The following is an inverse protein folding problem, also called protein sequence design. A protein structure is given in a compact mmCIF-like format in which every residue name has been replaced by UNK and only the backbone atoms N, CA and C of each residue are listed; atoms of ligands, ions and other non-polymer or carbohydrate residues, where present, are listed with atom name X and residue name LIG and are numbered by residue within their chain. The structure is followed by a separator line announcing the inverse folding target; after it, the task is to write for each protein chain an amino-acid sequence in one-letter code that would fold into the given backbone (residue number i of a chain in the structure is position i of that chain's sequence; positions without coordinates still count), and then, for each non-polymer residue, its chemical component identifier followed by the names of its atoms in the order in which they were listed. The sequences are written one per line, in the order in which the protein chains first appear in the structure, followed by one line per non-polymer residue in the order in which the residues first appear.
data_IF_836755452134
#
_entry.id   IF_836755452134
#
_cell.length_a   1.000
_cell.length_b   1.000
_cell.length_c   1.000
_cell.angle_alpha   90.00
_cell.angle_beta   90.00
_cell.angle_gamma   90.00
#
_symmetry.space_group_name_H-M   'P 1'
#
loop_
_entity.id
_entity.type
_entity.pdbx_description
1 polymer ?
#
# COMPACT_ATOMS: atom_id res chain seq x y z
N UNK A 1 -16.03 -5.80 22.91
CA UNK A 1 -14.64 -6.23 22.42
C UNK A 1 -14.53 -7.49 22.00
N UNK A 2 -14.34 -8.94 22.69
CA UNK A 2 -14.23 -10.13 21.75
C UNK A 2 -15.21 -10.36 20.86
N UNK A 3 -16.51 -10.16 21.68
CA UNK A 3 -17.57 -10.68 20.40
C UNK A 3 -17.25 -9.39 18.88
N UNK A 4 -17.09 -8.45 19.08
CA UNK A 4 -16.62 -7.39 18.01
C UNK A 4 -15.38 -8.01 17.28
N UNK A 5 -13.92 -8.53 17.97
CA UNK A 5 -13.36 -9.73 17.07
C UNK A 5 -13.45 -10.35 16.43
N UNK A 6 -14.73 -11.21 17.08
CA UNK A 6 -14.95 -12.67 16.46
C UNK A 6 -15.67 -12.41 15.24
N UNK A 7 -16.72 -11.65 15.41
CA UNK A 7 -17.31 -11.32 14.04
C UNK A 7 -16.52 -10.27 12.72
N UNK A 8 -15.62 -9.96 13.10
CA UNK A 8 -14.63 -9.59 12.12
C UNK A 8 -13.84 -10.25 11.79
N UNK A 9 -13.74 -11.29 12.27
CA UNK A 9 -12.66 -12.66 11.65
C UNK A 9 -13.63 -13.60 11.28
N UNK A 10 -14.59 -13.74 11.96
CA UNK A 10 -15.55 -14.97 10.94
C UNK A 10 -16.75 -14.17 9.95
N UNK A 11 -16.78 -13.14 10.10
CA UNK A 11 -18.31 -12.70 9.09
C UNK A 11 -17.35 -12.15 7.95
N UNK A 12 -16.24 -11.27 8.12
CA UNK A 12 -14.81 -10.69 7.06
C UNK A 12 -13.99 -11.84 6.56
N UNK A 13 -13.79 -12.79 7.20
CA UNK A 13 -13.43 -13.81 6.24
C UNK A 13 -14.38 -14.82 5.50
N UNK A 14 -15.49 -14.96 5.87
CA UNK A 14 -16.58 -15.91 4.91
C UNK A 14 -17.16 -14.69 4.21
N UNK A 15 -17.29 -13.35 3.94
CA UNK A 15 -17.27 -13.07 3.09
C UNK A 15 -16.48 -12.63 1.89
N UNK A 16 -15.10 -12.32 2.45
CA UNK A 16 -13.88 -12.42 1.65
C UNK A 16 -13.98 -13.90 1.07
N UNK A 17 -14.19 -15.21 1.36
CA UNK A 17 -14.52 -16.49 1.15
C UNK A 17 -15.58 -16.30 -0.55
N UNK A 18 -16.83 -16.04 0.06
CA UNK A 18 -17.57 -15.49 -1.14
C UNK A 18 -17.33 -14.65 -2.09
N UNK A 19 -16.26 -13.24 -1.89
CA UNK A 19 -15.99 -12.80 -3.07
C UNK A 19 -15.28 -13.47 -4.04
N UNK A 20 -14.15 -14.08 -3.27
CA UNK A 20 -13.38 -15.00 -4.12
C UNK A 20 -14.32 -15.98 -4.98
N UNK A 21 -15.45 -16.90 -4.48
CA UNK A 21 -16.20 -18.01 -5.26
C UNK A 21 -16.42 -17.01 -6.50
N UNK A 22 -17.07 -15.56 -6.33
CA UNK A 22 -17.91 -14.79 -7.43
C UNK A 22 -16.35 -14.43 -8.25
N UNK A 23 -15.40 -14.67 -8.41
CA UNK A 23 -14.40 -14.01 -8.90
C UNK A 23 -13.90 -12.99 -8.67
N UNK A 24 -14.23 -12.21 -7.31
CA UNK A 24 -14.24 -11.01 -6.89
C UNK A 24 -12.74 -10.86 -5.97
N UNK A 25 -12.04 -9.94 -6.04
CA UNK A 25 -11.16 -9.76 -4.38
C UNK A 25 -11.49 -9.57 -2.95
N UNK A 26 -11.02 -10.66 -2.80
CA UNK A 26 -11.46 -10.67 -0.86
C UNK A 26 -11.81 -9.61 -0.23
N UNK A 27 -10.97 -8.44 -0.34
CA UNK A 27 -10.83 -7.29 0.39
C UNK A 27 -12.24 -6.74 0.32
N UNK A 28 -13.14 -7.07 -1.37
CA UNK A 28 -14.65 -6.31 -0.89
C UNK A 28 -15.31 -6.84 0.01
N UNK A 29 -15.16 -8.14 0.00
CA UNK A 29 -16.18 -8.70 0.88
C UNK A 29 -15.87 -8.20 2.76
N UNK A 30 -14.41 -8.14 2.72
CA UNK A 30 -14.11 -7.22 4.09
C UNK A 30 -14.54 -6.27 4.19
N UNK A 31 -14.43 -5.14 3.23
CA UNK A 31 -14.89 -3.76 3.07
C UNK A 31 -16.25 -4.28 3.57
N UNK A 32 -17.15 -4.71 2.81
CA UNK A 32 -18.61 -4.82 2.90
C UNK A 32 -19.05 -5.13 4.10
N UNK A 33 -18.15 -5.70 4.77
CA UNK A 33 -18.34 -6.73 6.51
C UNK A 33 -18.49 -5.55 7.00
N UNK A 34 -17.20 -4.55 7.04
CA UNK A 34 -17.37 -3.30 8.08
C UNK A 34 -18.44 -2.54 7.67
N UNK A 35 -18.50 -2.18 6.26
CA UNK A 35 -19.53 -1.13 6.31
C UNK A 35 -20.89 -1.65 6.76
N UNK A 36 -21.18 -2.80 6.96
CA UNK A 36 -22.68 -3.26 7.46
C UNK A 36 -22.52 -3.72 9.01
N UNK A 37 -21.63 -4.31 9.75
CA UNK A 37 -21.23 -4.24 11.06
C UNK A 37 -21.29 -3.03 12.05
N UNK A 38 -20.30 -1.76 10.92
CA UNK A 38 -20.55 -0.25 11.56
C UNK A 38 -21.09 0.32 12.16
N UNK A 39 -20.67 1.55 12.75
CA UNK A 39 -21.71 1.96 13.67
C UNK A 39 -22.68 2.92 12.39
N UNK A 40 -22.60 3.17 11.37
CA UNK A 40 -23.42 3.48 10.04
C UNK A 40 -24.74 2.87 9.56
N UNK A 41 -24.41 1.37 10.24
CA UNK A 41 -25.87 0.42 9.54
C UNK A 41 -25.80 -0.77 11.10
N UNK A 42 -25.54 -1.79 11.16
CA UNK A 42 -25.99 -2.50 11.81
C UNK A 42 -25.84 -2.26 13.57
N UNK A 43 -24.44 -1.48 13.96
CA UNK A 43 -23.50 -0.94 14.67
C UNK A 43 -23.18 -2.22 15.96
N UNK A 44 -22.65 -3.27 15.32
CA UNK A 44 -22.57 -4.17 16.07
C UNK A 44 -21.29 -4.25 16.55
N UNK A 45 -20.34 -3.68 16.38
CA UNK A 45 -19.14 -3.06 16.69
C UNK A 45 -19.02 -2.22 17.76
N UNK A 46 -18.32 -2.63 18.80
CA UNK A 46 -18.36 -1.94 19.70
C UNK A 46 -16.74 -0.89 19.82
N UNK A 47 -17.59 0.04 20.46
CA UNK A 47 -16.68 1.12 20.00
C UNK A 47 -15.25 1.10 20.55
N UNK A 48 -14.70 0.01 21.83
CA UNK A 48 -13.68 -0.45 21.92
C UNK A 48 -12.66 -0.66 20.97
N UNK A 49 -13.02 -1.08 19.99
CA UNK A 49 -11.88 -1.99 18.98
C UNK A 49 -12.14 -0.92 17.58
N UNK A 50 -13.53 0.21 17.34
CA UNK A 50 -13.58 1.49 16.81
C UNK A 50 -11.93 2.34 17.07
N UNK A 51 -11.84 2.64 18.64
CA UNK A 51 -10.78 3.60 18.94
C UNK A 51 -9.40 3.12 18.85
N UNK A 52 -9.45 1.79 18.71
CA UNK A 52 -7.80 1.18 18.44
C UNK A 52 -7.84 0.80 17.24
N UNK A 53 -8.58 1.08 16.48
CA UNK A 53 -8.42 0.41 14.71
C UNK A 53 -7.25 1.35 14.12
N UNK A 54 -7.09 2.89 14.59
CA UNK A 54 -6.32 3.28 13.44
C UNK A 54 -4.71 2.50 13.68
N UNK A 55 -4.25 1.61 14.91
CA UNK A 55 -3.02 1.32 15.81
C UNK A 55 -3.18 -0.30 14.80
N UNK A 56 -4.37 -1.20 14.92
CA UNK A 56 -4.40 -2.33 14.13
C UNK A 56 -4.31 -1.62 12.87
N UNK A 57 -4.79 -1.42 12.18
CA UNK A 57 -4.49 -0.74 10.73
C UNK A 57 -2.82 -0.67 10.41
N UNK A 58 -2.14 0.37 11.53
CA UNK A 58 -1.02 0.83 11.21
C UNK A 58 -0.07 -0.84 11.62
N UNK A 59 -0.31 -2.01 12.63
CA UNK A 59 0.30 -3.00 12.66
C UNK A 59 -0.15 -3.99 11.40
N UNK A 60 -1.02 -3.64 10.63
CA UNK A 60 -1.16 -4.62 9.47
C UNK A 60 -0.42 -3.96 8.34
N UNK A 61 -0.31 -2.46 7.87
CA UNK A 61 0.88 -2.11 7.78
C UNK A 61 2.12 -2.36 7.41
N UNK A 62 2.32 -2.33 8.86
CA UNK A 62 3.67 -2.65 9.59
C UNK A 62 4.31 -4.30 8.91
N UNK A 63 3.13 -5.24 9.13
CA UNK A 63 3.61 -6.63 8.72
C UNK A 63 3.63 -6.46 7.01
N UNK A 64 2.94 -6.00 6.36
CA UNK A 64 2.48 -5.65 4.80
C UNK A 64 4.19 -5.41 4.60
N UNK A 65 4.61 -4.47 4.77
CA UNK A 65 6.00 -3.37 4.37
C UNK A 65 7.06 -4.47 5.29
N UNK A 66 6.98 -5.35 5.93
CA UNK A 66 7.88 -5.99 6.24
C UNK A 66 8.14 -7.51 5.61
N UNK A 67 7.17 -8.03 5.05
CA UNK A 67 6.99 -9.02 4.18
C UNK A 67 7.51 -8.70 2.84
N UNK A 68 7.23 -7.32 2.21
CA UNK A 68 7.49 -6.77 0.82
C UNK A 68 9.01 -7.04 1.06
N UNK A 69 9.58 -6.15 2.26
CA UNK A 69 11.68 -6.00 2.48
C UNK A 69 12.09 -7.13 2.24
N UNK A 70 11.30 -8.17 2.68
CA UNK A 70 11.74 -10.11 3.14
C UNK A 70 11.90 -10.52 1.93
N UNK A 71 10.42 -9.95 0.70
CA UNK A 71 10.10 -10.64 -0.24
C UNK A 71 11.44 -10.22 -1.52
N UNK A 72 11.60 -8.94 -1.47
CA UNK A 72 11.79 -8.01 -2.52
C UNK A 72 13.18 -8.26 -2.97
N UNK A 73 13.33 -9.23 -4.57
CA UNK A 73 13.99 -9.37 -4.69
C UNK A 73 15.15 -8.26 -5.46
N UNK A 74 16.13 -7.68 -4.83
CA UNK A 74 17.30 -6.61 -5.04
C UNK A 74 17.75 -6.77 -6.17
N UNK A 75 18.26 -8.13 -6.86
CA UNK A 75 18.98 -8.61 -8.09
C UNK A 75 18.20 -8.91 -9.49
N UNK A 76 17.43 -8.66 -9.65
CA UNK A 76 16.35 -9.06 -10.44
C UNK A 76 15.80 -7.05 -10.88
N UNK A 77 15.57 -6.75 -10.10
CA UNK A 77 15.25 -5.11 -10.36
C UNK A 77 16.61 -4.16 -10.65
N UNK A 78 17.98 -4.58 -10.55
CA UNK A 78 18.98 -4.19 -11.34
C UNK A 78 19.58 -4.42 -12.79
N UNK A 79 18.57 -5.87 -13.28
CA UNK A 79 18.65 -6.56 -14.22
C UNK A 79 17.63 -5.72 -15.33
N UNK A 80 16.96 -5.07 -14.77
CA UNK A 80 15.32 -4.64 -15.10
C UNK A 80 15.78 -3.06 -15.55
N UNK A 81 16.85 -2.17 -14.91
CA UNK A 81 17.72 -0.92 -15.59
C UNK A 81 16.51 0.20 -15.37
N UNK A 82 16.32 1.15 -15.96
CA UNK A 82 15.38 2.15 -16.29
C UNK A 82 14.18 2.39 -15.67
N UNK A 83 13.70 1.08 -16.72
CA UNK A 83 12.16 1.51 -16.15
C UNK A 83 12.02 1.08 -15.32
N UNK A 84 12.16 0.19 -14.56
CA UNK A 84 11.99 -0.25 -13.00
C UNK A 84 12.16 0.89 -11.98
N UNK A 85 13.48 1.24 -11.96
CA UNK A 85 13.40 2.82 -11.12
C UNK A 85 12.35 3.67 -11.81
N UNK A 86 12.17 3.70 -12.83
CA UNK A 86 11.03 5.17 -12.62
C UNK A 86 9.92 5.04 -12.50
N UNK A 87 9.43 3.46 -12.55
CA UNK A 87 8.47 2.81 -12.20
C UNK A 87 7.78 2.77 -10.23
N UNK A 88 9.13 2.82 -9.58
CA UNK A 88 8.46 3.58 -8.37
C UNK A 88 8.13 4.44 -7.92
N UNK A 89 8.20 5.47 -8.32
CA UNK A 89 8.04 6.85 -8.32
C UNK A 89 7.17 7.95 -9.14
N UNK A 90 7.13 7.28 -10.12
CA UNK A 90 6.71 8.59 -11.31
C UNK A 90 5.06 8.22 -11.83
N UNK A 91 4.35 6.90 -12.06
CA UNK A 91 3.06 6.60 -12.00
C UNK A 91 2.29 7.18 -10.62
N UNK A 92 3.22 7.29 -9.50
CA UNK A 92 2.34 8.04 -8.08
C UNK A 92 2.55 9.34 -8.45
N UNK A 93 3.79 9.95 -9.05
CA UNK A 93 4.14 11.49 -8.95
C UNK A 93 3.05 12.09 -10.00
N UNK A 94 2.52 11.22 -11.16
CA UNK A 94 1.64 12.00 -12.24
C UNK A 94 0.03 11.78 -11.60
N UNK A 95 -0.09 10.51 -10.82
CA UNK A 95 -1.85 10.40 -10.27
C UNK A 95 -1.77 11.68 -8.94
N UNK A 96 -0.84 11.65 -8.50
CA UNK A 96 -0.98 12.83 -7.40
C UNK A 96 -1.08 14.19 -8.07
N UNK A 97 0.13 14.59 -9.32
CA UNK A 97 -0.56 15.58 -9.86
C UNK A 97 -1.96 15.44 -10.47
N UNK A 98 -2.28 14.33 -11.17
CA UNK A 98 -3.79 14.35 -11.40
C UNK A 98 -4.90 15.14 -10.81
N UNK A 99 -4.88 14.23 -9.34
CA UNK A 99 -5.67 14.66 -7.98
C UNK A 99 -5.46 16.20 -7.73
N UNK A 100 -3.99 17.09 -7.60
CA UNK A 100 -3.97 18.22 -7.78
C UNK A 100 -4.99 19.00 -8.55
N UNK A 101 -4.73 18.93 -9.72
CA UNK A 101 -5.83 19.39 -10.58
C UNK A 101 -6.92 19.27 -10.74
N UNK A 102 -7.26 18.13 -10.07
CA UNK A 102 -9.20 17.86 -10.17
C UNK A 102 -9.63 18.09 -8.97
N UNK A 103 -9.05 17.93 -8.06
CA UNK A 103 -9.71 17.95 -6.02
C UNK A 103 -9.88 19.10 -6.53
N UNK A 104 -9.61 20.31 -6.02
CA UNK A 104 -9.75 21.66 -6.00
C UNK A 104 -11.10 21.67 -6.63
N UNK A 105 -11.17 21.54 -8.15
CA UNK A 105 -12.81 21.77 -9.18
C UNK A 105 -13.63 21.22 -8.69
N UNK A 106 -13.61 20.01 -8.39
CA UNK A 106 -14.32 18.68 -8.12
C UNK A 106 -15.20 18.52 -7.02
N UNK A 107 -13.96 18.65 -5.90
CA UNK A 107 -14.40 18.90 -4.50
C UNK A 107 -14.54 19.87 -3.70
N UNK A 108 -13.49 21.13 -4.35
CA UNK A 108 -13.79 22.29 -3.14
C UNK A 108 -12.34 22.36 -2.15
N UNK A 109 -11.16 21.31 -2.32
CA UNK A 109 -10.38 20.86 -1.39
C UNK A 109 -9.38 22.02 -1.81
N UNK A 110 -9.00 22.29 -0.61
CA UNK A 110 -7.27 23.24 -0.71
C UNK A 110 -6.33 22.74 -1.24
N UNK A 111 -5.16 23.07 -1.68
CA UNK A 111 -3.97 22.80 -2.40
C UNK A 111 -3.22 21.55 -1.29
N UNK A 112 -3.09 21.59 -0.24
CA UNK A 112 -3.00 20.97 0.62
C UNK A 112 -3.31 19.47 0.92
N UNK A 113 -4.83 19.60 1.10
CA UNK A 113 -5.71 18.61 1.36
C UNK A 113 -5.87 17.89 0.04
N UNK A 114 -5.93 18.39 -1.13
CA UNK A 114 -5.43 17.70 -2.77
C UNK A 114 -4.53 16.70 -2.68
N UNK A 115 -3.54 17.32 -1.85
CA UNK A 115 -1.95 16.50 -1.98
C UNK A 115 -1.98 15.60 -1.05
N UNK A 116 -2.82 15.74 0.05
CA UNK A 116 -2.95 14.47 0.90
C UNK A 116 -3.78 13.51 0.14
N UNK A 117 -4.78 13.83 -0.50
CA UNK A 117 -5.94 13.00 -0.42
C UNK A 117 -5.18 12.33 -2.30
N UNK A 118 -4.27 12.97 -2.81
CA UNK A 118 -3.51 12.58 -4.02
C UNK A 118 -2.35 11.62 -3.71
N UNK A 119 -1.84 11.35 -2.46
CA UNK A 119 -0.90 10.96 -1.78
C UNK A 119 -1.27 9.41 -1.88
N UNK A 120 -2.71 9.31 -1.08
CA UNK A 120 -3.11 8.26 -0.31
C UNK A 120 -3.81 7.55 -1.56
N UNK A 121 -4.20 8.33 -2.88
CA UNK A 121 -4.90 7.69 -4.16
C UNK A 121 -3.32 6.77 -5.03
N UNK A 122 -2.35 7.83 -4.67
CA UNK A 122 -1.64 7.05 -5.30
C UNK A 122 -0.79 6.20 -5.59
N UNK A 123 -0.71 5.00 -4.34
CA UNK A 123 -0.04 4.02 -4.59
C UNK A 123 -0.86 2.81 -5.28
N UNK A 124 -0.24 1.60 -5.98
CA UNK A 124 -0.83 0.70 -6.79
C UNK A 124 -0.60 -0.31 -5.48
N UNK A 125 -1.71 -1.26 -5.53
CA UNK A 125 -1.77 -2.61 -4.40
C UNK A 125 -1.40 -3.54 -4.62
N UNK A 126 -0.49 -4.02 -3.78
CA UNK A 126 0.39 -5.62 -4.21
C UNK A 126 -0.84 -6.20 -4.02
N UNK A 127 -1.72 -6.19 -3.27
CA UNK A 127 -2.49 -7.13 -2.65
C UNK A 127 -2.75 -8.04 -3.78
N UNK A 128 -3.65 -6.80 -4.66
CA UNK A 128 -4.21 -7.42 -5.83
C UNK A 128 -3.27 -8.04 -7.23
N UNK A 129 -1.88 -7.28 -7.04
CA UNK A 129 -0.87 -7.28 -8.37
C UNK A 129 -0.38 -8.90 -8.47
N UNK A 130 0.55 -8.99 -6.82
CA UNK A 130 1.79 -9.83 -7.17
C UNK A 130 0.98 -11.62 -6.81
N UNK A 131 0.36 -11.60 -6.82
CA UNK A 131 -0.83 -13.20 -7.16
C UNK A 131 -0.80 -13.17 -8.23
N UNK A 132 -1.25 -12.15 -9.53
CA UNK A 132 -1.59 -12.24 -10.54
C UNK A 132 0.15 -12.42 -11.44
N UNK A 133 0.87 -11.47 -11.29
CA UNK A 133 2.23 -11.26 -11.34
C UNK A 133 2.76 -13.03 -11.54
N UNK A 134 2.59 -13.46 -10.33
CA UNK A 134 3.36 -14.84 -9.81
C UNK A 134 2.82 -15.98 -10.50
N UNK A 135 1.96 -15.59 -10.87
CA UNK A 135 0.52 -16.65 -12.11
C UNK A 135 1.09 -16.50 -13.16
N UNK A 136 1.19 -15.42 -13.80
CA UNK A 136 1.90 -15.17 -15.01
C UNK A 136 3.65 -15.63 -15.43
N UNK A 137 4.04 -15.34 -14.31
CA UNK A 137 5.68 -15.95 -14.55
C UNK A 137 5.81 -17.23 -14.34
N UNK A 138 4.81 -18.32 -13.12
CA UNK A 138 4.05 -20.11 -13.42
C UNK A 138 3.74 -20.59 -14.76
N UNK A 139 2.90 -19.23 -15.18
CA UNK A 139 2.11 -19.80 -17.02
C UNK A 139 3.25 -19.43 -17.79
N UNK A 140 4.20 -18.81 -17.77
CA UNK A 140 5.46 -18.32 -18.97
C UNK A 140 5.05 -17.18 -19.44
N UNK A 141 3.78 -16.06 -19.23
CA UNK A 141 3.55 -15.04 -19.70
C UNK A 141 4.46 -13.59 -19.59
N UNK A 142 4.82 -13.49 -20.68
CA UNK A 142 5.80 -11.93 -20.54
C UNK A 142 6.77 -12.06 -19.34
N UNK A 143 7.33 -13.31 -19.35
CA UNK A 143 8.34 -13.37 -18.94
C UNK A 143 9.92 -13.17 -19.80
N UNK A 144 10.07 -13.27 -20.84
CA UNK A 144 11.21 -13.28 -21.64
C UNK A 144 11.21 -11.56 -21.70
N UNK A 145 10.72 -10.81 -21.39
CA UNK A 145 10.51 -9.45 -21.57
C UNK A 145 10.69 -8.57 -20.02
N UNK A 146 10.55 -9.73 -19.01
CA UNK A 146 10.62 -8.88 -17.62
C UNK A 146 9.17 -8.45 -16.92
N UNK A 147 8.16 -8.48 -17.62
CA UNK A 147 6.97 -7.58 -17.56
C UNK A 147 6.21 -7.43 -16.30
N UNK A 148 6.33 -9.46 -15.77
CA UNK A 148 5.59 -9.45 -14.74
C UNK A 148 6.58 -9.00 -13.15
N UNK A 149 8.00 -8.98 -13.18
CA UNK A 149 9.25 -8.50 -12.44
C UNK A 149 9.29 -6.83 -12.50
N UNK A 150 9.15 -6.26 -13.81
CA UNK A 150 9.09 -5.02 -13.54
C UNK A 150 8.16 -4.76 -12.39
N UNK A 151 6.35 -5.04 -12.83
CA UNK A 151 5.67 -4.43 -12.11
C UNK A 151 5.46 -5.08 -10.61
N UNK A 152 5.82 -6.20 -10.75
CA UNK A 152 6.06 -6.81 -8.90
C UNK A 152 7.43 -5.49 -8.24
N UNK A 153 8.35 -5.29 -9.03
CA UNK A 153 9.60 -4.80 -8.82
C UNK A 153 8.51 -2.75 -7.83
N UNK A 154 8.20 -2.46 -8.90
CA UNK A 154 7.77 -0.86 -9.10
C UNK A 154 6.87 -0.86 -7.92
N UNK A 155 6.02 -1.84 -7.78
CA UNK A 155 4.47 -1.69 -7.00
C UNK A 155 4.84 -2.29 -5.45
N UNK A 156 6.33 -2.61 -5.26
CA UNK A 156 7.06 -3.11 -3.99
C UNK A 156 7.57 -1.57 -3.41
N UNK A 157 7.88 -0.63 -4.07
CA UNK A 157 8.45 0.80 -3.91
C UNK A 157 7.56 1.39 -3.94
N UNK A 158 6.77 1.81 -4.78
CA UNK A 158 6.05 2.86 -5.16
C UNK A 158 5.01 3.34 -3.67
N UNK A 159 4.67 1.91 -2.77
CA UNK A 159 3.97 2.30 -1.73
C UNK A 159 4.70 3.14 -0.20
N UNK A 160 6.03 2.85 -0.68
CA UNK A 160 6.80 3.64 -0.10
C UNK A 160 7.19 4.87 -0.30
N UNK A 161 7.57 4.78 -1.22
CA UNK A 161 7.26 6.52 -1.74
C UNK A 161 6.23 7.36 -1.34
N UNK A 162 4.51 6.45 -1.58
CA UNK A 162 3.60 7.18 -1.07
C UNK A 162 3.18 7.78 -0.02
N UNK A 163 3.96 7.41 1.02
CA UNK A 163 3.60 6.83 2.53
C UNK A 163 4.27 7.75 3.00
N UNK A 164 5.56 7.97 2.14
CA UNK A 164 6.29 9.36 2.30
C UNK A 164 5.89 10.63 2.62
N UNK A 165 5.40 10.59 1.17
CA UNK A 165 4.87 11.97 1.05
C UNK A 165 3.59 12.08 1.27
N UNK A 166 2.82 11.26 1.81
CA UNK A 166 1.73 11.32 2.74
C UNK A 166 1.98 11.99 4.13
N UNK A 167 3.04 11.35 5.29
CA UNK A 167 2.88 11.58 6.05
C UNK A 167 3.78 12.82 6.33
N UNK A 168 4.11 13.47 5.20
CA UNK A 168 5.13 15.05 4.68
C UNK A 168 3.93 15.72 5.11
N UNK A 169 2.99 15.48 4.17
CA UNK A 169 1.95 16.31 4.04
C UNK A 169 1.09 16.50 5.19
N UNK A 170 0.86 15.31 5.85
CA UNK A 170 -0.01 15.62 6.79
C UNK A 170 1.14 15.71 7.41
N UNK A 171 1.99 16.22 8.15
CA UNK A 171 3.10 17.07 9.10
C UNK A 171 2.96 18.16 8.70
N UNK A 172 2.69 18.81 7.39
CA UNK A 172 2.53 20.36 6.93
C UNK A 172 1.13 20.92 7.61
N UNK A 173 0.04 19.84 7.20
CA UNK A 173 -1.42 20.00 7.86
C UNK A 173 -1.58 20.51 9.67
N UNK A 174 -0.84 19.59 9.76
CA UNK A 174 -0.41 19.92 11.38
C UNK A 174 -0.13 21.17 11.93
N UNK A 175 0.88 21.55 11.16
CA UNK A 175 1.09 22.88 11.36
C UNK A 175 2.86 23.06 11.63
N UNK A 176 3.44 21.92 11.45
CA UNK A 176 5.19 21.60 11.09
C UNK A 176 5.49 23.11 9.82
N UNK A 177 6.11 24.19 10.07
CA UNK A 177 6.34 24.90 8.82
C UNK A 177 6.97 24.67 7.66
N UNK A 178 5.91 25.00 6.44
CA UNK A 178 6.32 25.15 5.23
C UNK A 178 7.33 25.26 5.03
N UNK A 179 8.42 25.08 5.31
CA UNK A 179 9.58 26.03 4.57
C UNK A 179 10.24 25.03 3.25
N UNK A 180 11.16 25.66 3.13
CA UNK A 180 12.06 24.70 2.08
C UNK A 180 12.54 23.43 2.87
N UNK A 181 13.34 24.03 3.81
CA UNK A 181 13.96 23.01 4.72
C UNK A 181 12.89 21.61 4.76
N UNK A 182 11.52 21.35 4.97
CA UNK A 182 10.32 20.32 4.59
C UNK A 182 10.62 19.19 3.77
N UNK A 183 10.55 20.20 2.27
CA UNK A 183 10.93 19.73 1.06
C UNK A 183 12.25 19.02 0.84
N UNK A 184 13.20 19.46 1.55
CA UNK A 184 14.82 18.60 1.74
C UNK A 184 14.94 17.74 2.84
N UNK A 185 14.02 17.69 4.37
CA UNK A 185 13.76 16.78 4.57
C UNK A 185 12.99 15.18 4.05
N UNK A 186 12.28 15.65 2.91
CA UNK A 186 11.67 14.42 2.55
C UNK A 186 12.87 13.30 2.14
N UNK A 187 13.63 13.41 0.84
CA UNK A 187 14.82 12.60 0.77
C UNK A 187 15.53 12.26 1.52
N UNK A 188 15.88 13.53 2.59
CA UNK A 188 17.02 13.06 3.92
C UNK A 188 15.98 12.07 4.53
N UNK A 189 14.95 12.03 5.02
CA UNK A 189 13.97 11.34 5.89
C UNK A 189 13.93 9.71 5.43
N UNK A 190 13.86 9.54 3.74
CA UNK A 190 13.90 8.40 3.23
C UNK A 190 15.77 7.60 3.22
N UNK A 191 16.85 8.91 3.12
CA UNK A 191 18.12 8.08 3.04
C UNK A 191 18.18 7.87 4.18
N UNK A 192 17.85 8.63 5.33
CA UNK A 192 18.24 7.77 6.86
C UNK A 192 16.99 6.52 7.09
N UNK A 193 15.95 7.01 6.82
CA UNK A 193 15.33 5.31 6.86
C UNK A 193 15.65 4.40 5.98
N UNK A 194 16.46 4.42 5.14
CA UNK A 194 17.12 3.20 4.39
C UNK A 194 18.20 2.98 5.17
N UNK A 195 19.02 3.62 5.53
CA UNK A 195 20.35 3.46 6.13
C UNK A 195 20.16 2.64 7.78
N UNK A 196 19.20 3.15 8.58
CA UNK A 196 18.78 2.98 9.59
C UNK A 196 17.82 1.31 9.41
N UNK A 197 17.26 0.98 8.73
CA UNK A 197 16.87 0.21 8.09
C UNK A 197 17.70 -1.08 7.56
N UNK A 198 18.30 -0.75 6.94
CA UNK A 198 19.96 -1.49 6.35
C UNK A 198 20.64 -2.08 7.33
N UNK A 199 21.06 -1.06 8.36
CA UNK A 199 21.97 -1.10 9.17
C UNK A 199 21.35 -2.55 10.56
N UNK A 200 20.05 -1.98 10.81
CA UNK A 200 19.45 -3.18 11.51
C UNK A 200 19.24 -4.24 11.06
N UNK A 201 18.80 -4.45 9.82
CA UNK A 201 18.52 -5.83 9.34
C UNK A 201 19.57 -6.56 9.19
N UNK A 202 21.14 -5.81 8.86
CA UNK A 202 22.08 -6.38 8.89
C UNK A 202 22.40 -7.37 10.29
N UNK A 203 22.32 -6.15 10.93
CA UNK A 203 22.88 -6.76 12.45
C UNK A 203 22.28 -7.86 12.96
N UNK A 204 20.47 -7.73 12.55
CA UNK A 204 19.29 -8.92 12.85
C UNK A 204 20.59 -9.89 12.28
N UNK A 205 20.58 -10.08 10.85
CA UNK A 205 21.34 -11.05 10.21
C UNK A 205 22.64 -11.97 10.87
N UNK A 206 23.60 -10.90 11.32
CA UNK A 206 24.22 -10.92 11.97
C UNK A 206 24.16 -11.95 13.53
N UNK A 207 23.22 -11.56 14.25
CA UNK A 207 22.71 -12.12 15.42
C UNK A 207 22.08 -13.36 15.29
N UNK A 208 21.01 -13.22 14.08
CA UNK A 208 20.46 -14.35 13.91
C UNK A 208 21.45 -16.12 13.08
N UNK A 209 22.50 -15.27 13.12
CA UNK A 209 23.81 -16.68 12.36
C UNK A 209 24.28 -16.77 13.79
N UNK A 210 24.22 -15.87 14.79
CA UNK A 210 25.46 -16.74 15.97
C UNK A 210 24.19 -17.61 17.22
N UNK A 211 22.65 -17.07 17.17
CA UNK A 211 22.30 -17.03 18.17
C UNK A 211 20.95 -18.36 17.32
N UNK A 212 20.75 -19.15 17.64
CA UNK A 212 20.10 -20.49 17.00
C UNK A 212 18.61 -20.54 17.43
N UNK A 213 17.91 -19.18 17.32
CA UNK A 213 16.75 -19.35 17.44
C UNK A 213 15.29 -19.81 16.89
N UNK A 214 14.00 -19.73 16.86
CA UNK A 214 12.97 -20.23 15.87
C UNK A 214 12.82 -19.56 15.24
N UNK A 215 11.99 -19.42 14.12
CA UNK A 215 11.63 -18.42 13.22
C UNK A 215 10.74 -17.59 13.76
N UNK A 216 9.75 -18.29 14.34
CA UNK A 216 8.52 -17.25 14.87
C UNK A 216 9.02 -16.24 15.90
N UNK A 217 10.25 -16.98 16.63
CA UNK A 217 10.97 -15.68 17.86
C UNK A 217 11.27 -14.72 16.64
N UNK A 218 11.87 -14.88 15.61
CA UNK A 218 12.80 -13.67 14.75
C UNK A 218 11.74 -13.07 14.48
N UNK A 219 10.67 -13.37 14.20
CA UNK A 219 9.36 -12.75 13.70
C UNK A 219 9.03 -11.78 14.40
N UNK A 220 9.13 -12.05 16.02
CA UNK A 220 8.37 -11.33 17.03
C UNK A 220 9.42 -10.29 17.35
N UNK A 221 10.99 -10.88 17.36
CA UNK A 221 11.84 -9.43 17.19
C UNK A 221 11.89 -8.37 16.25
N UNK A 222 11.44 -8.88 14.96
CA UNK A 222 11.41 -8.46 13.97
C UNK A 222 10.68 -7.23 14.07
N UNK A 223 8.97 -7.48 14.80
CA UNK A 223 8.03 -6.91 14.83
C UNK A 223 8.24 -5.99 15.88
N UNK A 224 8.59 -6.03 16.70
CA UNK A 224 8.94 -5.54 18.26
C UNK A 224 9.90 -4.63 18.04
N UNK A 225 10.78 -4.72 17.12
CA UNK A 225 11.83 -3.70 16.58
C UNK A 225 11.29 -2.84 15.72
N UNK A 226 9.87 -2.91 14.56
CA UNK A 226 9.52 -2.28 13.81
C UNK A 226 8.69 -1.49 14.54
N UNK A 227 7.85 -1.48 15.61
CA UNK A 227 7.28 -1.09 16.46
C UNK A 227 8.22 0.39 17.13
N UNK A 228 9.03 -0.01 17.75
CA UNK A 228 10.49 0.42 18.25
C UNK A 228 10.54 1.72 17.28
N UNK A 229 10.68 1.64 16.19
CA UNK A 229 11.54 2.41 15.38
C UNK A 229 9.76 3.05 14.98
N UNK A 230 8.89 2.71 14.85
CA UNK A 230 7.56 3.79 14.85
C UNK A 230 7.57 4.80 15.87
N UNK A 231 7.44 4.05 17.36
CA UNK A 231 7.70 4.61 18.50
C UNK A 231 8.24 6.14 18.49
N UNK A 232 9.47 5.24 17.78
CA UNK A 232 11.24 6.10 17.83
C UNK A 232 10.98 7.59 16.62
N UNK A 233 10.06 7.03 15.88
CA UNK A 233 9.85 8.59 14.88
C UNK A 233 8.75 9.24 15.46
N UNK A 234 8.09 8.80 15.77
CA UNK A 234 6.67 9.49 16.64
C UNK A 234 7.41 10.44 17.89
N UNK A 235 8.28 9.59 18.95
CA UNK A 235 8.93 10.68 19.66
C UNK A 235 9.82 11.69 19.47
N UNK A 236 10.54 11.75 18.19
CA UNK A 236 12.05 12.52 17.59
C UNK A 236 10.76 13.90 17.40
N UNK A 237 10.85 15.01 18.13
CA UNK A 237 10.71 16.39 17.31
C UNK A 237 11.51 16.92 17.24
N UNK A 238 12.62 16.42 16.27
CA UNK A 238 13.82 17.51 15.59
C UNK A 238 13.62 17.50 14.15
N UNK A 239 14.23 18.53 13.64
CA UNK A 239 14.66 19.18 12.67
C UNK A 239 14.54 17.73 11.88
N UNK A 240 14.98 16.99 11.77
CA UNK A 240 15.54 15.72 10.98
C UNK A 240 15.23 14.59 11.26
N UNK A 241 14.02 14.01 10.53
CA UNK A 241 13.39 12.77 11.53
C UNK A 241 13.82 11.40 10.42
N UNK A 242 13.44 10.28 10.96
CA UNK A 242 13.29 8.94 9.53
C UNK A 242 12.03 8.41 9.43
N UNK A 243 12.16 7.76 8.35
CA UNK A 243 10.79 7.82 8.27
C UNK A 243 10.95 5.86 8.53
N UNK A 244 10.30 5.72 9.29
CA UNK A 244 10.03 3.84 10.72
C UNK A 244 9.86 3.51 9.40
N UNK A 245 9.13 3.80 8.47
CA UNK A 245 7.85 2.71 7.46
C UNK A 245 8.87 2.25 6.07
N UNK A 246 9.77 3.09 5.87
CA UNK A 246 11.04 2.79 5.07
C UNK A 246 11.70 2.05 5.59
N UNK A 247 12.76 2.33 6.97
CA UNK A 247 13.21 1.43 7.81
C UNK A 247 12.83 -0.02 8.37
N UNK A 248 11.73 -0.31 8.56
CA UNK A 248 10.97 -1.26 8.55
C UNK A 248 11.25 -2.56 7.43
N UNK A 249 10.30 -2.09 6.15
CA UNK A 249 10.86 -2.38 4.94
C UNK A 249 12.72 -2.62 4.36
N UNK A 250 13.33 -1.63 4.65
CA UNK A 250 14.76 -1.80 4.58
C UNK A 250 15.39 -3.05 5.39
N UNK A 251 15.21 -3.38 6.72
CA UNK A 251 15.24 -4.27 7.40
C UNK A 251 15.29 -5.58 7.00
N UNK A 252 14.16 -5.79 6.27
CA UNK A 252 13.90 -7.20 5.23
C UNK A 252 14.63 -6.90 4.22
N UNK A 253 15.08 -5.98 3.45
CA UNK A 253 15.61 -6.24 2.19
C UNK A 253 17.15 -6.44 3.06
N UNK A 254 17.76 -5.61 4.15
CA UNK A 254 19.25 -6.10 5.04
C UNK A 254 19.56 -7.72 5.37
N UNK A 255 18.07 -8.27 5.87
CA UNK A 255 18.09 -9.36 6.31
C UNK A 255 18.62 -10.80 5.04
N UNK A 256 17.46 -10.09 3.77
CA UNK A 256 17.77 -10.35 2.46
C UNK A 256 18.97 -10.85 1.89
N UNK A 257 19.59 -9.38 1.52
CA UNK A 257 20.69 -9.39 1.03
C UNK A 257 21.86 -10.46 1.84
N UNK A 258 22.07 -10.55 3.50
CA UNK A 258 22.78 -11.16 4.02
C UNK A 258 22.53 -12.65 4.60
N UNK A 259 21.21 -13.03 4.56
CA UNK A 259 20.69 -14.80 4.66
C UNK A 259 19.19 -14.66 3.91
N UNK A 260 19.54 -14.63 2.38
CA UNK A 260 18.41 -14.98 2.02
C UNK A 260 17.31 -16.05 2.23
N UNK A 261 17.80 -16.84 2.73
CA UNK A 261 17.22 -18.77 3.02
C UNK A 261 16.40 -18.11 4.35
N UNK A 262 17.19 -17.29 4.99
CA UNK A 262 16.46 -16.59 6.42
C UNK A 262 15.18 -15.80 6.17
N UNK A 263 15.58 -15.25 5.42
CA UNK A 263 14.30 -14.09 4.67
C UNK A 263 12.89 -14.36 4.37
N UNK A 264 13.25 -15.65 3.30
CA UNK A 264 12.18 -16.55 2.61
C UNK A 264 11.50 -16.98 3.55
N UNK A 265 11.96 -17.92 4.67
CA UNK A 265 11.60 -18.46 5.86
C UNK A 265 10.62 -17.82 6.31
N UNK A 266 10.99 -16.45 6.85
CA UNK A 266 10.31 -15.74 7.49
C UNK A 266 9.05 -14.82 6.99
N UNK A 267 9.77 -14.39 5.05
CA UNK A 267 8.07 -14.23 4.51
C UNK A 267 7.53 -14.53 4.37
N UNK A 268 7.61 -15.76 4.69
CA UNK A 268 6.62 -17.17 4.43
C UNK A 268 5.58 -17.20 5.97
N UNK A 269 5.99 -16.31 6.84
CA UNK A 269 5.97 -16.56 8.44
C UNK A 269 4.83 -15.35 8.22
N UNK A 270 5.54 -13.90 7.74
CA UNK A 270 4.29 -12.85 7.67
C UNK A 270 4.03 -12.89 6.74
N UNK A 271 3.26 -14.05 5.87
CA UNK A 271 2.24 -13.88 5.04
C UNK A 271 1.18 -15.07 5.91
N UNK A 272 1.55 -15.51 6.87
CA UNK A 272 0.35 -15.81 7.72
C UNK A 272 -0.23 -15.18 9.04
N UNK A 273 0.83 -14.56 9.39
CA UNK A 273 0.23 -13.26 10.27
C UNK A 273 -0.72 -11.53 9.34
N UNK A 274 -0.64 -11.91 7.85
CA UNK A 274 -0.92 -10.88 6.98
C UNK A 274 -2.17 -11.13 6.73
N UNK A 275 -2.56 -12.74 7.49
CA UNK A 275 -3.96 -13.11 6.83
C UNK A 275 -5.15 -12.47 7.78
N UNK A 276 -5.20 -12.76 9.31
CA UNK A 276 -5.46 -11.95 9.85
C UNK A 276 -5.53 -9.88 10.03
N UNK A 277 -4.61 -9.83 9.96
CA UNK A 277 -3.63 -8.54 9.62
C UNK A 277 -4.70 -7.99 8.26
N UNK A 278 -4.81 -8.56 7.57
CA UNK A 278 -5.96 -8.25 6.03
C UNK A 278 -7.60 -7.75 6.28
N UNK A 279 -7.80 -9.04 7.55
CA UNK A 279 -9.08 -9.19 7.74
C UNK A 279 -9.25 -7.81 8.74
N UNK A 280 -8.54 -7.33 9.48
CA UNK A 280 -8.59 -6.63 10.48
C UNK A 280 -8.53 -4.95 9.80
N UNK A 281 -7.67 -5.17 8.93
CA UNK A 281 -7.45 -3.41 7.64
C UNK A 281 -8.53 -3.40 7.07
N UNK A 282 -9.10 -4.63 6.34
CA UNK A 282 -10.10 -4.11 5.44
C UNK A 282 -11.73 -3.82 6.50
N UNK A 283 -12.13 -5.08 6.84
CA UNK A 283 -13.37 -5.07 8.08
C UNK A 283 -13.00 -3.20 8.59
N UNK A 284 -12.35 -3.01 9.35
CA UNK A 284 -12.01 -2.15 10.21
C UNK A 284 -12.08 -0.76 9.42
N UNK A 285 -11.42 -0.41 8.41
CA UNK A 285 -11.46 0.66 6.96
C UNK A 285 -13.14 0.62 6.71
N UNK A 286 -14.03 -0.31 6.35
CA UNK A 286 -15.10 -0.41 6.14
C UNK A 286 -16.25 -0.25 7.00
N UNK A 287 -15.76 -0.32 7.99
CA UNK A 287 -16.62 0.33 9.62
C UNK A 287 -16.63 2.09 9.75
N UNK A 288 -15.36 2.68 9.18
CA UNK A 288 -15.33 4.03 9.41
C UNK A 288 -16.03 4.79 8.30
N UNK A 289 -16.56 4.06 7.01
CA UNK A 289 -17.15 4.68 5.93
C UNK A 289 -18.57 4.71 6.59
N UNK A 290 -18.80 6.09 6.39
CA UNK A 290 -20.00 6.76 6.37
C UNK A 290 -20.83 6.70 5.12
N UNK A 291 -21.65 6.05 4.84
CA UNK A 291 -22.31 5.79 3.98
C UNK A 291 -23.62 6.76 3.55
N UNK A 292 -23.57 7.46 4.08
CA UNK A 292 -24.45 8.36 4.07
C UNK A 292 -23.84 9.70 3.42
N UNK A 293 -22.74 9.94 3.95
CA UNK A 293 -21.85 10.74 2.80
C UNK A 293 -21.65 10.19 1.38
N UNK A 294 -21.05 8.97 0.97
CA UNK A 294 -20.59 8.40 0.03
C UNK A 294 -22.02 8.92 -1.03
N UNK A 295 -23.41 8.86 -1.09
CA UNK A 295 -24.63 9.56 -1.84
C UNK A 295 -24.09 11.09 -1.99
N UNK A 296 -23.63 11.82 -1.21
CA UNK A 296 -23.17 13.04 -1.20
C UNK A 296 -22.07 13.17 -2.32
N UNK A 297 -21.02 12.85 -2.21
CA UNK A 297 -19.82 12.95 -3.41
C UNK A 297 -19.61 11.79 -4.28
N UNK A 298 -20.31 11.08 -4.09
CA UNK A 298 -19.66 9.59 -5.33
C UNK A 298 -19.55 9.79 -6.31
N UNK A 299 -20.68 10.63 -7.08
CA UNK A 299 -20.30 10.80 -8.50
C UNK A 299 -19.00 12.14 -8.18
N UNK A 300 -18.67 13.06 -7.62
CA UNK A 300 -17.50 13.69 -8.04
C UNK A 300 -16.50 12.87 -8.02
N UNK A 301 -16.48 12.26 -6.48
CA UNK A 301 -15.02 10.84 -6.15
C UNK A 301 -15.31 9.93 -7.62
N UNK A 302 -15.55 9.11 -8.27
CA UNK A 302 -16.35 8.40 -9.32
C UNK A 302 -14.95 9.31 -10.29
N UNK A 303 -15.60 10.54 -10.56
CA UNK A 303 -15.00 11.29 -11.88
C UNK A 303 -13.45 11.30 -11.39
N UNK A 304 -13.41 12.04 -10.19
CA UNK A 304 -11.74 12.06 -9.40
C UNK A 304 -11.12 10.65 -10.00
N UNK A 305 -11.26 9.46 -9.61
CA UNK A 305 -10.80 8.59 -9.32
C UNK A 305 -10.72 7.90 -11.01
N UNK A 306 -11.07 8.26 -11.88
CA UNK A 306 -11.25 8.28 -13.41
C UNK A 306 -10.19 8.87 -13.55
N UNK A 307 -10.15 9.72 -13.37
CA UNK A 307 -9.46 11.38 -13.99
C UNK A 307 -7.81 10.98 -13.63
N UNK A 308 -7.71 10.90 -12.30
CA UNK A 308 -6.48 10.36 -11.47
C UNK A 308 -5.71 9.29 -12.06
N UNK A 309 -6.63 7.93 -12.01
CA UNK A 309 -6.50 6.67 -13.36
C UNK A 309 -5.55 6.66 -14.32
N UNK A 310 -6.29 7.89 -15.31
CA UNK A 310 -5.56 8.36 -16.55
C UNK A 310 -4.23 9.04 -16.58
N UNK A 311 -3.98 10.14 -15.92
CA UNK A 311 -2.82 9.90 -15.11
C UNK A 311 -2.02 9.51 -14.79
N UNK A 312 -2.31 8.47 -13.96
CA UNK A 312 -0.98 7.02 -13.69
C UNK A 312 -0.93 6.85 -14.29
N UNK A 313 -1.90 6.07 -16.11
CA UNK A 313 -1.67 5.07 -16.69
C UNK A 313 -0.47 6.02 -17.57
N UNK A 314 -0.79 7.43 -17.91
CA UNK A 314 0.42 7.90 -18.37
C UNK A 314 1.92 7.73 -18.04
N UNK A 315 1.47 8.20 -16.29
CA UNK A 315 3.01 7.95 -15.70
C UNK A 315 3.60 6.63 -16.35
N UNK A 316 2.65 5.29 -16.03
CA UNK A 316 3.19 4.06 -16.48
C UNK A 316 3.98 4.38 -18.33
N UNK A 317 3.00 4.68 -19.06
CA UNK A 317 3.78 5.10 -20.50
C UNK A 317 5.09 5.42 -20.35
N UNK A 318 5.12 6.43 -19.58
CA UNK A 318 6.10 7.22 -19.60
C UNK A 318 7.21 6.81 -18.96
N UNK A 319 7.09 5.98 -18.06
CA UNK A 319 8.11 4.96 -17.89
C UNK A 319 8.84 3.88 -18.62
N UNK A 320 7.79 3.23 -19.87
CA UNK A 320 8.38 2.27 -20.56
C UNK A 320 8.54 2.98 -21.89
N UNK A 321 8.67 4.26 -22.02
CA UNK A 321 9.25 4.90 -23.12
C UNK A 321 10.52 4.17 -23.43
N UNK A 322 11.22 4.01 -24.71
CA UNK A 322 12.32 3.74 -24.79
C UNK A 322 12.92 2.24 -24.61
N UNK A 323 11.55 1.26 -23.94
CA UNK A 323 11.73 0.22 -23.66
C UNK A 323 11.56 -0.71 -25.17
N UNK A 324 12.17 -1.93 -25.04
CA UNK A 324 11.83 -2.78 -26.63
C UNK A 324 10.32 -3.38 -25.97
N UNK A 325 9.66 -2.67 -25.27
CA UNK A 325 8.30 -3.79 -25.44
C UNK A 325 7.32 -2.60 -26.54
N UNK A 326 6.57 -3.65 -26.88
CA UNK A 326 4.81 -4.02 -27.91
C UNK A 326 4.23 -2.95 -27.15
N UNK A 327 3.13 -2.23 -27.93
CA UNK A 327 2.36 -1.40 -27.56
C UNK A 327 1.08 -2.17 -26.64
N UNK A 328 1.06 -3.49 -27.19
CA UNK A 328 0.19 -4.18 -26.43
C UNK A 328 0.60 -4.55 -24.63
N UNK A 329 2.26 -4.99 -24.81
CA UNK A 329 2.55 -5.68 -23.50
C UNK A 329 2.46 -3.97 -22.34
N UNK A 330 3.31 -2.59 -23.07
CA UNK A 330 2.97 -1.19 -22.52
C UNK A 330 1.85 -1.47 -21.62
N UNK A 331 0.65 -1.52 -22.42
CA UNK A 331 -1.18 -1.16 -22.66
C UNK A 331 -1.41 -2.01 -20.50
N UNK A 332 -1.03 -3.77 -21.33
CA UNK A 332 -1.12 -4.60 -20.28
C UNK A 332 -0.44 -4.32 -19.10
N UNK A 333 0.90 -3.43 -18.76
CA UNK A 333 1.85 -2.69 -17.57
C UNK A 333 0.31 -1.40 -17.04
N UNK A 334 0.02 -0.91 -17.75
CA UNK A 334 -0.65 0.37 -17.83
C UNK A 334 -1.93 -0.01 -16.84
N UNK A 335 -2.73 -1.15 -17.29
CA UNK A 335 -3.66 -1.99 -16.69
C UNK A 335 -3.01 -2.25 -15.35
N UNK A 336 -2.10 -3.46 -15.57
CA UNK A 336 -1.55 -3.81 -14.22
C UNK A 336 -1.71 -2.98 -12.86
N UNK A 337 -1.15 -1.65 -13.27
CA UNK A 337 -0.96 -0.03 -12.32
C UNK A 337 -1.92 0.13 -11.55
N UNK A 338 -3.21 -0.19 -12.24
CA UNK A 338 -4.45 0.72 -11.54
C UNK A 338 -4.72 -0.04 -10.51
N UNK A 339 -4.96 -1.35 -9.79
CA UNK A 339 -5.20 -1.36 -8.32
C UNK A 339 -5.14 -0.72 -7.91
N UNK A 340 -6.08 -0.15 -6.67
CA UNK A 340 -6.05 -0.31 -5.06
C UNK A 340 -6.56 -0.55 -4.16
N UNK A 341 -5.75 -0.22 -3.11
CA UNK A 341 -6.55 -1.62 -1.78
C UNK A 341 -5.83 -1.43 -0.42
N UNK A 342 -4.14 -1.66 -0.25
CA UNK A 342 -3.75 -2.08 0.92
C UNK A 342 -3.34 -0.32 1.77
N UNK A 343 -2.54 0.56 0.79
CA UNK A 343 -2.16 1.63 1.14
C UNK A 343 -3.37 2.75 1.53
N UNK A 344 -4.10 2.59 0.72
CA UNK A 344 -5.44 3.50 0.70
C UNK A 344 -6.23 3.11 1.81
N UNK A 345 -6.40 0.98 2.29
CA UNK A 345 -7.38 1.13 3.39
C UNK A 345 -6.12 1.70 4.82
N UNK A 346 -4.39 1.62 4.87
CA UNK A 346 -3.94 1.85 5.94
C UNK A 346 -3.91 3.36 6.02
N UNK A 347 -3.57 4.04 5.36
CA UNK A 347 -3.61 5.31 5.65
C UNK A 347 -4.83 6.62 5.35
N UNK A 348 -5.66 6.08 4.20
CA UNK A 348 -7.08 6.40 4.01
C UNK A 348 -7.96 6.99 5.02
N UNK A 349 -7.68 6.41 6.21
CA UNK A 349 -8.51 6.90 7.74
C UNK A 349 -7.52 8.11 8.69
N UNK A 350 -6.41 8.19 8.29
CA UNK A 350 -5.44 9.03 9.00
C UNK A 350 -5.96 10.29 9.39
N UNK A 351 -6.81 11.17 8.52
CA UNK A 351 -7.04 12.31 8.44
C UNK A 351 -8.03 12.66 9.17
N UNK A 352 -9.04 11.48 9.18
CA UNK A 352 -10.11 11.50 9.60
C UNK A 352 -9.67 11.62 11.10
N UNK A 353 -9.05 10.39 11.68
CA UNK A 353 -8.87 9.82 12.69
C UNK A 353 -7.96 11.36 13.48
N UNK A 354 -6.91 11.85 12.78
CA UNK A 354 -6.55 13.25 12.90
C UNK A 354 -7.63 14.99 13.31
N UNK A 355 -8.99 14.40 12.98
CA UNK A 355 -9.95 15.71 12.88
C UNK A 355 -9.49 16.68 11.58
N UNK A 356 -8.73 16.22 10.67
CA UNK A 356 -8.80 17.16 9.02
C UNK A 356 -10.21 17.25 8.38
N UNK A 357 -10.69 18.86 8.21
CA UNK A 357 -11.72 18.73 7.44
C UNK A 357 -11.70 18.07 6.37
N UNK A 358 -10.78 17.75 5.85
CA UNK A 358 -11.11 16.64 4.39
C UNK A 358 -11.42 15.33 4.90
N UNK A 359 -11.13 15.17 6.48
CA UNK A 359 -11.02 13.48 6.61
C UNK A 359 -12.53 12.66 5.74
N UNK A 360 -13.35 12.93 5.86
CA UNK A 360 -14.47 11.89 5.74
C UNK A 360 -14.38 11.94 4.40
N UNK A 361 -14.00 13.15 3.30
CA UNK A 361 -13.75 13.43 1.85
C UNK A 361 -12.66 12.47 1.44
N UNK A 362 -11.21 11.84 2.12
CA UNK A 362 -10.35 11.53 1.63
C UNK A 362 -10.51 9.96 1.99
N UNK A 363 -11.13 9.61 3.19
CA UNK A 363 -11.11 8.26 3.44
C UNK A 363 -12.27 7.69 2.82
N UNK A 364 -13.52 8.48 2.07
CA UNK A 364 -14.00 7.88 1.76
C UNK A 364 -14.07 7.86 -0.06
N UNK A 365 -13.45 8.84 -0.74
CA UNK A 365 -12.64 8.78 -1.85
C UNK A 365 -11.62 7.29 -1.99
N UNK A 366 -10.80 6.95 -0.86
CA UNK A 366 -9.84 5.87 -0.93
C UNK A 366 -10.88 4.28 -1.07
N UNK A 367 -11.56 4.95 -0.35
CA UNK A 367 -12.87 3.62 -0.01
C UNK A 367 -13.38 3.42 -1.65
N UNK A 368 -13.91 4.03 -1.86
CA UNK A 368 -14.52 4.20 -3.61
C UNK A 368 -13.59 3.52 -4.19
N UNK A 369 -11.97 4.27 -4.44
CA UNK A 369 -11.13 3.90 -5.09
C UNK A 369 -10.98 2.21 -5.10
N UNK A 370 -10.15 2.11 -3.59
CA UNK A 370 -10.65 0.16 -3.92
C UNK A 370 -11.48 -0.61 -4.37
N UNK A 371 -12.72 0.24 -4.03
CA UNK A 371 -14.08 -0.98 -4.16
C UNK A 371 -14.78 -0.89 -5.96
N UNK A 372 -13.87 0.03 -6.85
CA UNK A 372 -13.53 0.23 -8.13
C UNK A 372 -12.77 -0.34 -8.83
N UNK A 373 -11.40 0.04 -8.52
CA UNK A 373 -10.35 -0.49 -9.13
C UNK A 373 -9.56 -1.62 -8.74
N UNK A 374 -9.67 -2.03 -7.76
CA UNK A 374 -9.15 -3.82 -7.06
C UNK A 374 -9.75 -4.83 -7.91
N UNK A 375 -11.40 -4.66 -8.41
CA UNK A 375 -12.00 -5.89 -9.25
C UNK A 375 -12.01 -5.45 -10.57
N UNK A 376 -11.74 -3.99 -10.93
CA UNK A 376 -11.67 -3.64 -12.59
C UNK A 376 -10.33 -4.18 -12.78
N UNK A 377 -9.23 -3.78 -12.21
CA UNK A 377 -7.67 -3.95 -12.41
C UNK A 377 -7.73 -5.61 -12.37
N UNK A 378 -8.27 -6.42 -11.23
CA UNK A 378 -8.45 -7.74 -11.51
C UNK A 378 -8.62 -8.94 -12.94
N UNK A 379 -9.81 -7.59 -13.22
CA UNK A 379 -10.41 -8.57 -14.24
C UNK A 379 -9.88 -8.01 -15.56
N UNK A 380 -9.34 -6.83 -15.89
CA UNK A 380 -8.59 -6.08 -16.55
C UNK A 380 -7.18 -7.13 -17.43
N UNK A 381 -6.38 -7.46 -16.04
CA UNK A 381 -5.42 -8.15 -16.25
C UNK A 381 -5.91 -9.78 -16.50
N UNK A 382 -6.87 -10.25 -15.37
CA UNK A 382 -7.42 -11.60 -15.74
C UNK A 382 -8.05 -12.16 -17.25
N UNK A 383 -7.92 -10.98 -17.82
CA UNK A 383 -9.07 -11.58 -18.99
C UNK A 383 -8.32 -10.99 -20.86
N UNK A 384 -6.83 -10.09 -20.18
CA UNK A 384 -6.30 -9.00 -21.07
C UNK A 384 -4.83 -9.91 -21.36
N UNK A 385 -4.42 -10.81 -20.57
CA UNK A 385 -3.33 -11.33 -20.55
C UNK A 385 -2.56 -12.21 -21.27
N UNK A 386 -3.47 -13.14 -21.78
CA UNK A 386 -3.44 -14.17 -23.15
C UNK A 386 -2.95 -13.36 -24.38
N UNK A 387 -3.98 -12.22 -24.67
CA UNK A 387 -3.81 -11.53 -25.80
C UNK A 387 -3.16 -10.24 -25.59
N UNK A 388 -2.29 -9.63 -24.82
CA UNK A 388 -1.20 -8.64 -24.66
C UNK A 388 0.15 -9.41 -24.60
N UNK A 389 0.01 -10.25 -23.86
CA UNK A 389 1.85 -10.69 -22.96
C UNK A 389 2.04 -11.93 -24.59
N UNK A 390 2.99 -12.43 -24.71
CA UNK A 390 3.58 -13.43 -25.24
C UNK A 390 3.92 -14.59 -24.45
N UNK A 391 3.59 -15.72 -24.57
CA UNK A 391 4.37 -16.82 -24.13
C UNK A 391 5.54 -17.30 -23.83
N UNK A 392 6.40 -17.24 -23.21
CA UNK A 392 8.17 -17.06 -23.43
C UNK A 392 8.46 -18.74 -23.53
#
# INVERSE_FOLDING_TARGET
MLLSISLILIVGMFMGWLCQKCRLPSLLGMLATGMVLGPYVLNLLDGSILGISPELRKMALIIILTRAGLGLDTSGLKKLGRPAVLMCFVPASFELMGVLLLAPKLMGLTVLEAVILGAVLAAVSPAVVVPRMVRLMDEGYGVKQGIPQLILAGASVDDVYVIVLFSTFVGMMQGESASLLSFVNIPVSILLGMAVGLAVGSLLACFFAKVHIRDTAKVLIILSISFLLVAAEEALTTAITFSALIAIMFIGIGLQKKRAVVAKRLSVKYGKLWVAAEVFLFVLVGATVNIGYLGKVGAKALLLIVGALVFRMLGVFVCLLGTSLSKKERLFAMMAYTPKATVQAAIGGIPLALGFACGDTVLTVAVLAIVLTAPLGAFAMDLSYKKLLKKG
#
